data_IF_737599041075
#
_entry.id   IF_737599041075
#
_cell.length_a   1.000
_cell.length_b   1.000
_cell.length_c   1.000
_cell.angle_alpha   90.00
_cell.angle_beta   90.00
_cell.angle_gamma   90.00
#
_symmetry.space_group_name_H-M   'P 1'
#
loop_
_entity.id
_entity.type
_entity.pdbx_description
1 polymer ?
#
# COMPACT_ATOMS: atom_id res chain seq x y z
N UNK A 1 0.32 -23.65 -21.24
CA UNK A 1 -0.36 -22.33 -21.73
C UNK A 1 0.69 -21.99 -22.50
N UNK A 2 0.49 -21.58 -24.03
CA UNK A 2 0.99 -20.72 -24.47
C UNK A 2 1.40 -19.27 -24.31
N UNK A 3 3.37 -19.36 -24.45
CA UNK A 3 4.01 -18.22 -24.10
C UNK A 3 3.85 -17.69 -25.15
N UNK A 4 3.87 -16.04 -24.37
CA UNK A 4 3.53 -14.95 -25.87
C UNK A 4 5.83 -14.57 -25.97
N UNK A 5 6.16 -14.73 -27.04
CA UNK A 5 7.20 -14.57 -27.62
C UNK A 5 7.40 -12.57 -27.90
N UNK A 6 8.59 -12.19 -26.63
CA UNK A 6 8.57 -10.72 -26.67
C UNK A 6 9.72 -10.84 -27.46
N UNK A 7 10.07 -10.07 -28.31
CA UNK A 7 11.39 -9.64 -29.15
C UNK A 7 11.62 -8.33 -28.21
N UNK A 8 12.97 -7.92 -28.12
CA UNK A 8 13.23 -7.02 -27.70
C UNK A 8 14.78 -6.78 -27.91
N UNK A 9 15.54 -5.91 -28.36
CA UNK A 9 16.87 -5.29 -28.51
C UNK A 9 17.72 -5.86 -27.31
N UNK A 10 17.41 -5.82 -26.29
CA UNK A 10 17.73 -6.07 -25.26
C UNK A 10 17.25 -6.25 -24.09
N UNK A 11 17.33 -7.72 -23.15
CA UNK A 11 16.84 -7.76 -22.02
C UNK A 11 17.48 -7.62 -20.86
N UNK A 12 17.24 -6.57 -20.04
CA UNK A 12 17.30 -5.52 -18.81
C UNK A 12 16.39 -6.29 -17.40
N UNK A 13 17.18 -5.86 -16.20
CA UNK A 13 16.13 -6.16 -15.08
C UNK A 13 14.78 -5.38 -14.83
N UNK A 14 14.46 -4.49 -15.27
CA UNK A 14 13.90 -3.06 -15.36
C UNK A 14 12.73 -3.31 -16.29
N UNK A 15 12.90 -4.30 -17.44
CA UNK A 15 12.31 -5.01 -18.63
C UNK A 15 11.61 -6.16 -17.73
N UNK A 16 12.39 -7.39 -17.85
CA UNK A 16 11.72 -8.02 -16.95
C UNK A 16 10.72 -8.03 -15.65
N UNK A 17 11.06 -7.27 -14.87
CA UNK A 17 10.18 -7.23 -13.77
C UNK A 17 9.37 -6.23 -14.18
N UNK A 18 8.41 -5.06 -15.08
CA UNK A 18 7.76 -4.53 -15.50
C UNK A 18 6.88 -5.59 -16.36
N UNK A 19 7.19 -6.88 -17.27
CA UNK A 19 6.84 -7.41 -17.64
C UNK A 19 6.26 -8.51 -17.39
N UNK A 20 6.41 -9.02 -15.81
CA UNK A 20 6.68 -10.10 -15.11
C UNK A 20 5.37 -9.48 -14.33
N UNK A 21 5.51 -8.29 -13.85
CA UNK A 21 4.27 -7.50 -13.20
C UNK A 21 2.75 -7.16 -13.83
N UNK A 22 3.06 -7.08 -15.32
CA UNK A 22 2.13 -6.81 -16.33
C UNK A 22 1.39 -8.13 -16.71
N UNK A 23 2.61 -8.75 -17.34
CA UNK A 23 1.80 -10.10 -17.84
C UNK A 23 1.48 -11.11 -17.21
N UNK A 24 2.51 -11.45 -15.95
CA UNK A 24 2.91 -12.49 -14.99
C UNK A 24 1.60 -12.56 -13.98
N UNK A 25 1.53 -11.08 -13.39
CA UNK A 25 0.85 -10.86 -11.83
C UNK A 25 -0.92 -10.20 -12.43
N UNK A 26 -0.65 -9.54 -13.25
CA UNK A 26 -1.96 -8.72 -14.10
C UNK A 26 -2.56 -9.59 -14.92
N UNK A 27 -2.35 -9.69 -15.60
CA UNK A 27 -2.93 -11.07 -17.13
C UNK A 27 -2.95 -12.32 -16.82
N UNK A 28 -2.30 -12.45 -16.21
CA UNK A 28 -1.86 -14.21 -16.39
C UNK A 28 -1.33 -15.05 -17.46
N UNK A 29 -0.04 -14.18 -17.80
CA UNK A 29 0.13 -14.52 -19.13
C UNK A 29 1.72 -15.12 -18.81
N UNK A 30 2.62 -16.09 -19.54
CA UNK A 30 4.16 -15.84 -19.58
C UNK A 30 4.50 -15.46 -20.87
N UNK A 31 5.13 -14.76 -20.54
CA UNK A 31 6.58 -14.15 -21.77
C UNK A 31 7.50 -14.98 -21.65
N UNK A 32 8.20 -15.13 -22.87
CA UNK A 32 9.71 -15.18 -23.46
C UNK A 32 10.14 -14.75 -24.18
N UNK A 33 11.47 -14.29 -23.55
CA UNK A 33 12.09 -12.63 -24.21
C UNK A 33 13.20 -13.84 -25.58
N UNK A 34 13.20 -12.74 -26.67
CA UNK A 34 14.17 -13.10 -27.41
C UNK A 34 14.87 -11.70 -28.16
N UNK A 35 16.03 -11.72 -28.35
CA UNK A 35 16.91 -10.91 -29.18
C UNK A 35 17.16 -11.41 -30.28
N UNK A 36 16.67 -12.32 -30.80
CA UNK A 36 17.43 -13.16 -32.33
C UNK A 36 15.69 -12.26 -33.15
N UNK A 37 15.94 -11.98 -33.87
CA UNK A 37 14.74 -11.17 -35.28
C UNK A 37 14.62 -12.83 -35.97
N UNK A 38 15.45 -13.80 -36.02
CA UNK A 38 14.81 -15.06 -37.02
C UNK A 38 14.09 -15.97 -36.06
N UNK A 39 14.10 -15.79 -34.61
CA UNK A 39 13.49 -16.81 -33.59
C UNK A 39 12.29 -16.09 -34.01
N UNK A 40 11.91 -14.58 -33.54
CA UNK A 40 10.83 -13.90 -33.54
C UNK A 40 10.11 -13.87 -35.11
N UNK A 41 10.68 -14.27 -36.30
CA UNK A 41 10.39 -14.50 -37.09
C UNK A 41 10.01 -15.77 -37.54
N UNK A 42 10.50 -16.31 -36.96
CA UNK A 42 9.85 -18.21 -37.15
C UNK A 42 8.53 -18.37 -35.93
N UNK A 43 8.92 -18.25 -35.42
CA UNK A 43 7.59 -18.25 -34.11
C UNK A 43 6.12 -18.16 -34.71
N UNK A 44 5.49 -19.08 -34.75
CA UNK A 44 4.07 -19.48 -35.06
C UNK A 44 3.22 -18.46 -34.40
N UNK A 45 3.33 -18.29 -32.76
CA UNK A 45 2.88 -18.60 -31.86
C UNK A 45 2.24 -16.83 -31.35
N UNK A 46 1.67 -15.99 -30.57
CA UNK A 46 1.71 -14.77 -30.08
C UNK A 46 2.88 -14.18 -29.63
N UNK A 47 2.71 -13.06 -30.55
CA UNK A 47 4.37 -12.28 -30.91
C UNK A 47 4.03 -10.98 -30.69
N UNK A 48 5.10 -10.28 -29.71
CA UNK A 48 4.85 -8.76 -30.20
C UNK A 48 6.57 -8.39 -30.04
N UNK A 49 6.58 -6.80 -30.66
CA UNK A 49 7.89 -6.33 -30.49
C UNK A 49 7.91 -5.28 -29.69
N UNK A 50 8.60 -5.13 -28.55
CA UNK A 50 9.15 -3.64 -27.45
C UNK A 50 10.72 -3.11 -28.25
N UNK A 51 10.49 -2.11 -28.75
CA UNK A 51 11.56 -1.47 -29.31
C UNK A 51 11.81 -0.52 -29.86
N UNK A 52 12.83 0.14 -31.19
CA UNK A 52 12.86 0.83 -31.57
C UNK A 52 12.31 1.24 -33.23
N UNK A 53 12.42 -0.32 -33.74
CA UNK A 53 12.17 -0.51 -34.44
C UNK A 53 10.75 -1.73 -35.33
N UNK A 54 9.56 -1.02 -35.97
CA UNK A 54 8.66 -1.35 -35.90
C UNK A 54 8.59 -2.91 -37.31
N UNK A 55 7.74 -3.73 -37.15
CA UNK A 55 7.77 -5.03 -38.58
C UNK A 55 6.36 -4.57 -38.72
N UNK A 56 6.34 -4.24 -40.71
CA UNK A 56 4.97 -4.26 -40.86
C UNK A 56 3.87 -5.63 -40.62
N UNK A 57 3.06 -5.78 -39.83
CA UNK A 57 1.89 -6.92 -39.72
C UNK A 57 1.86 -6.82 -37.98
N UNK A 58 3.67 -6.74 -37.69
CA UNK A 58 3.42 -7.07 -36.24
C UNK A 58 2.93 -5.94 -35.16
N UNK A 59 2.55 -7.01 -33.89
CA UNK A 59 2.11 -5.71 -32.77
C UNK A 59 3.25 -5.21 -32.01
N UNK A 60 3.62 -3.77 -32.51
CA UNK A 60 4.64 -3.30 -31.97
C UNK A 60 4.05 -2.38 -30.66
N UNK A 61 5.67 -1.96 -29.89
CA UNK A 61 4.90 -1.04 -28.76
C UNK A 61 6.50 -0.26 -29.10
N UNK A 62 6.39 1.23 -29.15
CA UNK A 62 7.54 1.64 -29.27
C UNK A 62 8.04 2.21 -27.88
N UNK A 63 9.42 1.80 -27.54
CA UNK A 63 10.05 2.29 -26.43
C UNK A 63 10.98 3.22 -26.30
N UNK A 64 11.29 3.67 -25.44
CA UNK A 64 11.99 5.14 -24.33
C UNK A 64 13.05 4.27 -23.85
N UNK A 65 13.89 5.08 -23.30
CA UNK A 65 15.17 4.55 -22.74
C UNK A 65 15.06 4.12 -21.56
N UNK A 66 14.11 4.68 -20.95
CA UNK A 66 14.00 4.02 -19.23
C UNK A 66 14.29 2.84 -18.88
N UNK A 67 13.53 1.76 -19.50
CA UNK A 67 13.92 0.46 -19.84
C UNK A 67 15.36 -0.21 -19.75
N UNK A 68 15.49 0.58 -20.34
CA UNK A 68 17.12 0.30 -20.93
C UNK A 68 18.55 1.28 -20.21
N UNK A 69 18.14 2.01 -19.33
CA UNK A 69 18.79 2.66 -18.42
C UNK A 69 19.37 1.74 -17.43
N UNK A 70 20.41 2.10 -16.71
CA UNK A 70 20.88 1.46 -15.55
C UNK A 70 20.96 2.66 -14.33
N UNK A 71 20.84 3.98 -14.65
CA UNK A 71 21.43 5.17 -13.90
C UNK A 71 19.74 5.53 -13.31
N UNK A 72 20.03 6.06 -12.18
CA UNK A 72 18.86 6.96 -11.67
C UNK A 72 18.78 8.43 -12.16
N UNK A 73 18.11 8.94 -12.93
CA UNK A 73 17.95 10.33 -13.24
C UNK A 73 16.88 10.88 -13.48
N UNK A 74 16.60 12.33 -13.99
CA UNK A 74 14.89 12.45 -13.79
C UNK A 74 14.84 12.74 -15.46
N UNK A 75 13.47 12.22 -15.95
CA UNK A 75 13.12 11.38 -16.78
C UNK A 75 12.53 12.68 -17.42
N UNK A 76 12.05 12.91 -18.25
CA UNK A 76 11.13 13.99 -19.19
C UNK A 76 9.67 13.44 -19.75
N UNK A 77 8.71 13.48 -18.96
CA UNK A 77 7.84 12.14 -18.54
C UNK A 77 6.43 13.04 -19.68
N UNK A 78 6.59 14.28 -19.90
CA UNK A 78 5.71 15.12 -20.82
C UNK A 78 3.89 14.35 -20.90
N UNK A 79 3.17 14.93 -19.54
CA UNK A 79 2.16 13.84 -19.48
C UNK A 79 1.39 14.46 -20.86
N UNK A 80 -0.15 13.93 -21.34
CA UNK A 80 -0.94 14.25 -21.87
C UNK A 80 -2.07 12.97 -21.84
N UNK A 81 -3.34 13.49 -22.59
CA UNK A 81 -4.51 12.73 -22.44
C UNK A 81 -4.65 11.76 -22.86
N UNK A 82 -5.32 10.68 -22.55
CA UNK A 82 -5.13 9.19 -23.26
C UNK A 82 -6.63 8.85 -22.74
N UNK A 83 -7.86 8.79 -23.20
CA UNK A 83 -8.92 8.19 -23.38
C UNK A 83 -9.52 9.21 -22.41
N UNK A 84 -9.81 8.45 -21.09
CA UNK A 84 -10.58 8.64 -19.80
C UNK A 84 -9.70 9.35 -19.13
N UNK A 85 -8.34 9.13 -19.41
CA UNK A 85 -7.15 9.18 -18.42
C UNK A 85 -6.18 9.76 -19.07
N UNK A 86 -5.02 10.11 -18.02
CA UNK A 86 -3.58 10.56 -18.47
C UNK A 86 -2.98 9.43 -18.89
N UNK A 87 -1.96 9.81 -19.58
CA UNK A 87 -0.94 9.31 -19.78
C UNK A 87 0.66 9.78 -19.96
N UNK A 88 1.88 9.30 -19.57
CA UNK A 88 3.15 10.02 -20.41
C UNK A 88 3.97 8.80 -20.78
N UNK A 89 5.24 9.63 -20.90
CA UNK A 89 6.14 8.94 -22.03
C UNK A 89 5.70 8.53 -23.38
N UNK A 90 5.50 9.82 -24.24
CA UNK A 90 4.93 9.86 -25.36
C UNK A 90 5.74 9.10 -26.69
N UNK A 91 5.30 8.47 -27.33
CA UNK A 91 5.88 8.39 -28.42
C UNK A 91 5.29 8.54 -29.72
N UNK A 92 6.11 8.71 -30.62
CA UNK A 92 5.48 9.57 -32.00
C UNK A 92 5.60 8.38 -33.57
N UNK A 93 6.18 7.05 -33.07
CA UNK A 93 5.75 6.27 -33.97
C UNK A 93 4.24 5.67 -34.53
N UNK A 94 4.31 5.50 -35.87
CA UNK A 94 2.82 5.74 -36.35
C UNK A 94 2.16 4.35 -36.02
N UNK A 95 3.57 3.03 -36.52
CA UNK A 95 3.22 1.44 -36.20
C UNK A 95 2.50 1.53 -34.64
N UNK A 96 3.00 1.92 -33.66
CA UNK A 96 3.14 2.03 -32.05
C UNK A 96 1.39 1.40 -31.83
N UNK A 97 1.29 0.38 -31.07
CA UNK A 97 -0.47 0.03 -30.81
C UNK A 97 -0.44 0.89 -29.44
N UNK A 98 0.16 1.56 -28.97
CA UNK A 98 -0.04 2.80 -28.03
C UNK A 98 0.69 4.17 -28.80
N UNK A 99 0.16 5.04 -27.85
CA UNK A 99 0.64 6.24 -27.93
C UNK A 99 1.83 6.80 -26.60
N UNK A 100 1.93 5.86 -25.94
CA UNK A 100 3.17 6.09 -25.05
C UNK A 100 4.17 5.06 -24.88
N UNK A 101 4.86 4.85 -24.10
CA UNK A 101 5.38 3.91 -23.49
C UNK A 101 4.86 2.97 -22.34
N UNK A 102 3.92 2.28 -22.36
CA UNK A 102 3.11 1.63 -21.55
C UNK A 102 4.30 0.97 -20.23
N UNK A 103 5.19 0.46 -20.77
CA UNK A 103 5.90 -0.36 -19.63
C UNK A 103 7.32 0.66 -19.15
N UNK A 104 7.30 1.70 -19.77
CA UNK A 104 7.94 2.48 -19.05
C UNK A 104 7.35 3.34 -17.76
N UNK A 105 5.99 3.75 -18.37
CA UNK A 105 5.31 4.04 -17.48
C UNK A 105 5.08 3.21 -16.20
N UNK A 106 4.17 2.01 -16.61
CA UNK A 106 4.13 1.20 -15.61
C UNK A 106 5.42 1.49 -14.52
N UNK A 107 6.79 0.88 -14.94
CA UNK A 107 8.10 0.66 -14.25
C UNK A 107 7.97 1.71 -13.30
N UNK A 108 7.79 3.15 -13.96
CA UNK A 108 8.07 4.50 -13.48
C UNK A 108 7.51 4.74 -12.01
N UNK A 109 6.22 4.05 -12.18
CA UNK A 109 4.87 4.34 -11.11
C UNK A 109 5.68 3.38 -10.18
N UNK A 110 5.61 1.69 -10.28
CA UNK A 110 5.58 0.67 -9.26
C UNK A 110 6.87 0.89 -8.73
N UNK A 111 7.94 0.72 -9.32
CA UNK A 111 9.45 1.10 -8.77
C UNK A 111 9.26 2.67 -7.87
N UNK A 112 8.12 3.45 -7.90
CA UNK A 112 8.67 5.02 -6.88
C UNK A 112 9.36 5.18 -7.63
N UNK A 113 10.06 5.72 -9.07
CA UNK A 113 11.07 5.99 -9.49
C UNK A 113 11.69 7.36 -8.70
N UNK A 114 10.30 8.10 -8.72
CA UNK A 114 10.23 9.86 -7.89
C UNK A 114 10.97 9.96 -6.56
N UNK A 115 10.98 8.83 -5.84
CA UNK A 115 11.76 8.79 -4.76
C UNK A 115 12.71 8.39 -4.39
N UNK A 116 13.41 7.81 -5.38
CA UNK A 116 14.94 7.90 -5.45
C UNK A 116 15.73 9.27 -6.33
N UNK A 117 14.83 10.34 -6.77
CA UNK A 117 15.29 11.51 -7.31
C UNK A 117 15.48 12.18 -5.97
N UNK A 118 15.75 13.44 -5.74
CA UNK A 118 15.56 14.51 -5.21
C UNK A 118 14.01 15.26 -5.04
N UNK A 119 13.97 15.25 -3.55
CA UNK A 119 12.16 15.98 -3.40
C UNK A 119 12.10 16.38 -2.19
N UNK A 120 11.17 17.21 -1.98
CA UNK A 120 10.98 17.96 -0.75
C UNK A 120 10.01 16.94 0.68
N UNK A 121 10.40 16.50 1.15
CA UNK A 121 9.53 15.23 2.19
C UNK A 121 8.49 16.91 3.39
N UNK A 122 7.85 15.89 3.55
CA UNK A 122 7.17 16.30 5.01
C UNK A 122 7.67 16.59 6.12
N UNK A 123 6.84 16.89 7.03
CA UNK A 123 7.77 17.13 9.04
C UNK A 123 8.10 15.55 9.30
N UNK A 124 7.71 14.53 8.63
CA UNK A 124 7.86 13.22 9.03
C UNK A 124 9.46 12.58 8.28
N UNK A 125 9.54 13.20 7.01
CA UNK A 125 10.38 12.76 6.05
C UNK A 125 9.64 11.83 5.37
N UNK A 126 8.27 12.16 5.01
CA UNK A 126 7.66 11.33 4.02
C UNK A 126 7.44 12.11 2.52
N UNK A 127 7.42 11.30 1.39
CA UNK A 127 7.07 11.62 0.23
C UNK A 127 5.70 12.19 0.05
N UNK A 128 5.86 13.15 -0.19
CA UNK A 128 4.38 14.22 0.16
C UNK A 128 3.70 13.89 -1.60
N UNK A 129 2.09 13.67 -1.51
CA UNK A 129 1.34 13.16 -2.12
C UNK A 129 1.58 14.29 -3.30
N UNK A 130 1.31 15.60 -3.10
CA UNK A 130 1.33 17.24 -4.04
C UNK A 130 2.74 16.85 -5.08
N UNK A 131 3.89 16.32 -4.92
CA UNK A 131 5.06 15.94 -5.49
C UNK A 131 4.63 14.69 -6.59
N UNK A 132 3.85 14.29 -6.07
CA UNK A 132 3.44 12.95 -7.17
C UNK A 132 3.36 13.21 -8.73
N UNK A 133 3.60 12.67 -9.79
CA UNK A 133 2.74 13.09 -10.59
C UNK A 133 1.76 12.93 -10.86
N UNK A 134 1.01 11.61 -10.44
CA UNK A 134 -0.42 11.00 -10.24
C UNK A 134 -0.96 12.35 -10.06
N UNK A 135 -0.15 13.21 -9.22
CA UNK A 135 -1.35 14.72 -8.45
C UNK A 135 -0.82 15.19 -9.39
N UNK A 136 -0.16 15.49 -10.37
CA UNK A 136 0.61 16.71 -10.95
C UNK A 136 -0.57 16.41 -12.41
N UNK A 137 -0.90 15.44 -12.43
CA UNK A 137 -1.97 15.08 -13.78
C UNK A 137 -3.29 14.55 -13.36
N UNK A 138 -3.56 14.81 -11.60
CA UNK A 138 -5.07 14.65 -11.30
C UNK A 138 -5.24 12.99 -11.36
N UNK A 139 -4.81 12.20 -11.48
CA UNK A 139 -5.00 11.10 -11.76
C UNK A 139 -4.34 9.97 -10.39
N UNK A 140 -4.41 10.89 -8.90
CA UNK A 140 -3.91 10.01 -7.94
C UNK A 140 -5.06 9.35 -7.20
N UNK A 141 -6.23 9.34 -7.77
CA UNK A 141 -7.61 8.64 -7.22
C UNK A 141 -7.98 7.50 -8.01
N UNK A 142 -7.11 7.10 -9.10
CA UNK A 142 -7.31 6.86 -10.22
C UNK A 142 -5.59 5.40 -10.23
N UNK A 143 -6.54 3.91 -10.62
CA UNK A 143 -5.67 2.67 -10.27
C UNK A 143 -5.21 2.69 -12.04
N UNK A 144 -4.21 4.27 -12.58
CA UNK A 144 -3.56 4.20 -13.61
C UNK A 144 -2.71 2.68 -13.93
N UNK A 145 -2.00 2.57 -13.54
CA UNK A 145 -1.34 0.75 -13.99
C UNK A 145 -2.86 0.03 -14.02
N UNK A 146 -3.45 -0.06 -13.30
CA UNK A 146 -4.13 -1.45 -13.96
C UNK A 146 -5.05 -0.96 -15.24
N UNK A 147 -5.78 -0.04 -15.14
CA UNK A 147 -6.59 0.84 -16.55
C UNK A 147 -5.61 0.42 -17.54
N UNK A 148 -4.28 1.16 -17.19
CA UNK A 148 -3.08 0.36 -18.76
C UNK A 148 -3.29 -0.94 -18.74
N UNK A 149 -3.67 -2.44 -17.47
CA UNK A 149 -3.01 -3.55 -18.10
C UNK A 149 -4.65 -3.86 -18.78
N UNK A 150 -5.32 -3.36 -17.96
CA UNK A 150 -6.48 -3.90 -19.12
C UNK A 150 -6.68 -3.17 -20.27
N UNK A 151 -6.24 -1.62 -20.78
CA UNK A 151 -6.24 -1.21 -21.93
C UNK A 151 -4.77 -2.39 -23.10
N UNK A 152 -3.74 -2.60 -22.47
CA UNK A 152 -2.74 -3.57 -23.13
C UNK A 152 -4.26 -5.19 -22.98
N UNK A 153 -4.42 -5.32 -22.40
CA UNK A 153 -5.29 -6.65 -22.32
C UNK A 153 -6.43 -6.83 -23.47
N UNK A 154 -6.91 -5.87 -23.44
CA UNK A 154 -8.08 -5.62 -25.12
C UNK A 154 -7.36 -5.24 -26.35
N UNK A 155 -5.86 -5.02 -26.26
CA UNK A 155 -5.22 -5.09 -27.33
C UNK A 155 -4.49 -6.46 -27.82
N UNK A 156 -4.53 -7.06 -26.79
CA UNK A 156 -3.71 -8.51 -26.70
C UNK A 156 -4.58 -9.46 -27.70
N UNK A 157 -6.15 -9.49 -26.36
CA UNK A 157 -7.37 -9.77 -27.05
C UNK A 157 -7.46 -9.78 -28.14
N UNK A 158 -7.86 -8.54 -28.96
CA UNK A 158 -7.97 -8.42 -30.57
C UNK A 158 -7.52 -8.91 -31.12
N UNK A 159 -5.55 -8.89 -30.34
CA UNK A 159 -4.81 -9.18 -31.73
C UNK A 159 -4.66 -10.92 -31.60
N UNK A 160 -4.87 -11.24 -30.37
CA UNK A 160 -4.48 -12.92 -30.39
C UNK A 160 -5.78 -13.73 -29.43
N UNK A 161 -7.23 -13.78 -30.39
CA UNK A 161 -7.85 -14.02 -29.49
C UNK A 161 -8.47 -15.82 -29.15
N UNK A 162 -7.17 -16.28 -28.88
CA UNK A 162 -7.01 -17.40 -28.53
C UNK A 162 -6.18 -17.37 -27.17
N UNK A 163 -5.85 -16.54 -26.68
CA UNK A 163 -5.36 -16.26 -25.31
C UNK A 163 -6.22 -15.85 -24.26
N UNK A 164 -5.55 -16.72 -23.19
CA UNK A 164 -6.92 -17.13 -22.23
C UNK A 164 -6.29 -16.06 -21.10
N UNK A 165 -6.81 -14.70 -20.81
CA UNK A 165 -6.63 -13.81 -19.52
C UNK A 165 -6.76 -14.71 -18.06
N UNK A 166 -6.50 -14.02 -17.17
CA UNK A 166 -6.47 -14.19 -15.43
C UNK A 166 -7.71 -13.34 -15.60
N UNK A 167 -8.86 -14.31 -14.92
CA UNK A 167 -10.18 -13.77 -14.39
C UNK A 167 -9.69 -12.90 -12.68
N UNK A 168 -9.36 -12.10 -12.69
CA UNK A 168 -9.42 -11.28 -11.65
C UNK A 168 -10.21 -11.16 -10.59
N UNK A 169 -10.73 -11.41 -9.45
CA UNK A 169 -11.66 -11.10 -8.53
C UNK A 169 -11.49 -9.84 -7.60
N UNK A 170 -12.15 -9.05 -7.63
CA UNK A 170 -12.13 -8.00 -6.38
C UNK A 170 -12.03 -8.42 -5.31
N UNK A 171 -11.58 -8.24 -3.90
CA UNK A 171 -11.19 -8.28 -2.81
C UNK A 171 -10.69 -7.13 -1.49
N UNK A 172 -11.83 -7.23 -0.88
CA UNK A 172 -11.36 -6.08 0.60
C UNK A 172 -10.31 -6.97 1.56
N UNK A 173 -9.40 -5.88 2.04
CA UNK A 173 -8.49 -6.19 3.19
C UNK A 173 -8.41 -4.82 4.15
N UNK A 174 -9.41 -4.91 4.93
CA UNK A 174 -8.94 -3.96 6.23
C UNK A 174 -7.95 -4.49 7.22
N UNK A 175 -7.30 -3.21 7.33
CA UNK A 175 -6.38 -3.76 8.14
C UNK A 175 -6.27 -2.55 9.48
N UNK A 176 -5.96 -2.81 11.12
CA UNK A 176 -5.78 -1.84 11.80
C UNK A 176 -4.58 -1.55 12.65
N UNK A 177 -4.47 -0.50 12.88
CA UNK A 177 -2.95 -0.04 13.28
C UNK A 177 -3.04 0.19 14.78
N UNK A 178 -2.64 -0.60 15.68
CA UNK A 178 -3.11 -0.09 17.18
C UNK A 178 -1.66 0.56 18.16
N UNK A 179 -1.86 1.98 17.66
CA UNK A 179 -0.76 2.68 18.51
C UNK A 179 -1.13 2.59 20.14
N UNK A 180 -2.44 2.32 20.77
CA UNK A 180 -2.39 2.76 22.10
C UNK A 180 -3.73 1.60 21.98
N UNK A 181 -3.61 0.32 22.53
CA UNK A 181 -4.65 -0.84 22.43
C UNK A 181 -5.69 -0.25 23.76
N UNK A 182 -5.04 0.53 24.86
CA UNK A 182 -6.49 1.44 25.57
C UNK A 182 -5.60 2.40 25.75
N UNK A 183 -6.91 3.47 26.07
CA UNK A 183 -6.66 4.86 26.65
C UNK A 183 -5.91 4.89 27.78
N UNK A 184 -6.74 4.51 28.71
CA UNK A 184 -6.32 4.39 30.17
C UNK A 184 -5.81 3.14 30.53
N UNK A 185 -6.59 1.97 30.54
CA UNK A 185 -6.22 0.78 31.38
C UNK A 185 -5.05 0.48 30.85
N UNK A 186 -4.06 -0.66 31.52
CA UNK A 186 -2.95 -0.77 31.05
C UNK A 186 -1.37 -0.04 31.57
N UNK A 187 -1.77 1.59 31.62
CA UNK A 187 -0.52 2.53 30.85
C UNK A 187 0.34 2.18 32.08
N UNK A 188 0.09 1.97 33.05
CA UNK A 188 1.02 2.06 34.60
C UNK A 188 0.91 2.78 35.65
N UNK A 189 1.07 3.15 36.71
CA UNK A 189 1.21 4.05 37.73
C UNK A 189 1.38 5.41 37.43
N UNK A 190 2.58 5.35 37.55
CA UNK A 190 3.10 7.00 36.63
C UNK A 190 2.93 7.26 35.49
N UNK A 191 2.23 6.97 34.69
CA UNK A 191 1.67 6.96 33.53
C UNK A 191 0.46 7.64 34.02
N UNK A 192 -0.38 7.17 34.47
CA UNK A 192 -1.72 7.79 34.99
C UNK A 192 -1.70 8.78 36.40
N UNK A 193 -0.77 8.73 37.32
CA UNK A 193 -0.79 9.61 38.01
C UNK A 193 -0.24 11.01 37.02
N UNK A 194 0.78 10.90 36.14
CA UNK A 194 1.31 12.14 35.48
C UNK A 194 -0.25 12.86 34.38
N UNK A 195 -1.19 11.42 34.20
CA UNK A 195 -1.95 12.13 32.98
C UNK A 195 -3.15 13.11 34.20
N UNK A 196 -3.22 12.42 35.33
CA UNK A 196 -4.79 13.32 36.36
C UNK A 196 -3.67 14.61 36.42
N UNK A 197 -2.53 14.79 36.66
CA UNK A 197 -1.73 16.11 36.56
C UNK A 197 -2.06 16.94 35.68
N UNK A 198 -1.76 16.55 34.13
CA UNK A 198 -1.91 17.10 33.30
C UNK A 198 -3.08 17.62 33.19
N UNK A 199 -4.34 16.42 33.03
CA UNK A 199 -5.80 17.02 33.36
C UNK A 199 -6.00 17.94 34.54
N UNK A 200 -5.98 17.59 35.79
CA UNK A 200 -5.90 19.05 36.66
C UNK A 200 -5.54 20.23 35.69
N UNK A 201 -4.45 20.00 35.83
CA UNK A 201 -3.43 22.12 35.22
C UNK A 201 -4.60 21.96 33.68
N UNK A 202 -4.96 21.42 33.05
CA UNK A 202 -5.71 22.06 31.70
C UNK A 202 -7.21 22.26 32.28
N UNK A 203 -7.50 21.94 33.88
CA UNK A 203 -8.92 21.99 34.25
C UNK A 203 -9.92 20.97 33.32
N UNK A 204 -9.47 19.87 32.79
CA UNK A 204 -10.58 19.02 32.02
C UNK A 204 -10.82 17.79 32.64
N UNK A 205 -11.84 18.72 33.48
CA UNK A 205 -12.97 17.50 34.53
C UNK A 205 -13.66 16.22 33.74
N UNK A 206 -13.70 16.47 32.77
CA UNK A 206 -14.26 15.59 31.79
C UNK A 206 -13.41 14.49 32.28
N UNK A 207 -12.40 14.54 31.30
CA UNK A 207 -11.25 13.53 30.83
C UNK A 207 -10.96 12.93 32.71
N UNK A 208 -10.49 13.43 33.65
CA UNK A 208 -11.05 12.97 34.81
C UNK A 208 -11.67 11.86 35.64
N UNK A 209 -12.94 12.42 35.04
CA UNK A 209 -14.25 11.62 35.51
C UNK A 209 -14.08 10.35 34.74
N UNK A 210 -13.77 10.02 33.33
CA UNK A 210 -14.05 9.07 32.55
C UNK A 210 -12.56 8.23 32.91
N UNK A 211 -11.39 8.82 32.69
CA UNK A 211 -10.16 8.04 33.89
C UNK A 211 -10.62 7.26 34.77
N UNK A 212 -10.84 7.75 35.81
CA UNK A 212 -11.50 7.55 36.86
C UNK A 212 -12.77 6.21 36.95
N UNK A 213 -13.87 6.33 36.07
CA UNK A 213 -14.74 5.51 35.60
C UNK A 213 -14.36 4.02 35.09
N UNK A 214 -13.61 4.25 34.11
CA UNK A 214 -13.01 3.44 33.40
C UNK A 214 -12.13 2.86 34.52
N UNK A 215 -10.71 3.25 35.56
CA UNK A 215 -9.81 2.60 36.02
C UNK A 215 -10.78 2.12 37.40
N UNK A 216 -11.87 2.26 37.88
CA UNK A 216 -12.35 1.72 38.28
C UNK A 216 -13.50 0.82 37.82
N UNK A 217 -13.82 0.47 36.60
CA UNK A 217 -14.29 -0.65 36.02
C UNK A 217 -16.08 0.12 36.05
N UNK A 218 -16.18 0.85 36.33
CA UNK A 218 -17.82 1.75 35.74
C UNK A 218 -18.02 1.67 34.59
N UNK A 219 -16.89 1.94 33.84
CA UNK A 219 -16.85 2.25 32.32
C UNK A 219 -16.00 1.41 31.51
N UNK A 220 -16.31 1.03 29.87
CA UNK A 220 -15.39 0.45 29.30
C UNK A 220 -14.33 1.37 28.94
N UNK A 221 -12.81 1.02 28.85
CA UNK A 221 -12.19 1.80 28.23
C UNK A 221 -12.66 2.10 26.59
N UNK A 222 -12.50 2.91 26.55
CA UNK A 222 -13.04 3.83 24.77
C UNK A 222 -12.02 3.16 23.91
N UNK A 223 -10.67 2.96 23.88
CA UNK A 223 -9.94 2.29 22.83
C UNK A 223 -9.76 0.64 23.01
N UNK A 224 -10.73 0.02 23.87
CA UNK A 224 -11.08 -1.04 23.98
C UNK A 224 -12.12 -2.02 22.66
N UNK A 225 -12.03 -1.52 21.52
CA UNK A 225 -12.73 -1.89 20.15
C UNK A 225 -12.59 -3.33 19.80
N UNK A 226 -11.76 -4.09 20.35
CA UNK A 226 -11.84 -4.96 19.51
C UNK A 226 -12.93 -6.05 19.72
N UNK A 227 -13.47 -5.78 20.61
CA UNK A 227 -14.65 -6.86 20.36
C UNK A 227 -16.16 -6.37 19.52
N UNK A 228 -16.04 -5.43 19.31
CA UNK A 228 -16.43 -4.62 17.85
C UNK A 228 -16.21 -4.78 16.50
N UNK A 229 -14.79 -4.94 16.36
CA UNK A 229 -13.92 -5.10 15.79
C UNK A 229 -14.30 -6.85 15.38
N UNK A 230 -13.80 -7.68 15.67
CA UNK A 230 -14.16 -9.37 15.96
C UNK A 230 -15.73 -9.22 15.13
N UNK A 231 -16.66 -8.77 15.80
CA UNK A 231 -18.02 -8.78 15.50
C UNK A 231 -18.29 -8.76 14.00
N UNK A 232 -17.57 -7.07 13.47
CA UNK A 232 -17.96 -7.05 12.20
C UNK A 232 -16.76 -8.31 11.45
N UNK A 233 -16.10 -8.29 11.55
CA UNK A 233 -14.95 -9.29 10.87
C UNK A 233 -16.15 -10.98 10.89
N UNK A 234 -17.23 -11.29 12.13
CA UNK A 234 -17.72 -12.71 12.12
C UNK A 234 -18.88 -12.17 11.01
N UNK A 235 -19.31 -10.98 10.89
CA UNK A 235 -20.06 -10.74 10.30
C UNK A 235 -20.24 -10.37 8.77
N UNK A 236 -19.40 -10.16 8.66
CA UNK A 236 -18.93 -10.09 7.10
C UNK A 236 -17.67 -10.92 6.28
N UNK A 237 -17.45 -11.63 7.36
CA UNK A 237 -16.52 -13.07 7.08
C UNK A 237 -15.02 -12.29 6.53
N UNK A 238 -14.72 -11.18 7.43
CA UNK A 238 -13.62 -10.77 6.91
C UNK A 238 -12.17 -11.28 7.76
N UNK A 239 -10.88 -11.66 7.04
CA UNK A 239 -9.74 -11.78 7.71
C UNK A 239 -8.79 -10.28 7.60
N UNK A 240 -8.41 -9.45 9.10
CA UNK A 240 -8.02 -8.21 8.23
C UNK A 240 -6.55 -8.46 8.61
N UNK A 241 -6.16 -7.67 8.61
CA UNK A 241 -4.51 -7.39 8.87
C UNK A 241 -4.09 -6.44 10.43
N UNK A 242 -3.96 -6.69 11.61
CA UNK A 242 -3.05 -5.81 12.48
C UNK A 242 -1.86 -5.55 12.67
N UNK A 243 -1.48 -4.34 12.56
CA UNK A 243 0.07 -4.24 13.11
C UNK A 243 0.20 -3.42 14.35
N UNK A 244 0.81 -4.14 15.03
CA UNK A 244 1.35 -3.65 16.39
C UNK A 244 1.93 -2.66 16.70
N UNK A 245 1.81 -1.76 17.59
CA UNK A 245 3.39 -0.73 17.86
C UNK A 245 3.92 -1.40 19.09
N UNK A 246 4.36 -2.57 18.98
CA UNK A 246 4.84 -3.42 20.00
C UNK A 246 6.33 -2.86 20.85
N UNK A 247 6.75 -1.47 20.75
CA UNK A 247 7.79 -1.17 21.35
C UNK A 247 8.09 -0.27 22.40
N UNK A 248 9.29 0.25 22.78
CA UNK A 248 9.48 0.85 24.22
C UNK A 248 8.52 2.47 24.06
N UNK A 249 8.43 2.82 25.18
CA UNK A 249 7.68 4.41 25.15
C UNK A 249 8.55 5.43 24.77
N UNK A 250 8.32 6.22 23.66
CA UNK A 250 8.51 7.11 23.79
C UNK A 250 7.72 8.33 22.82
N UNK A 251 7.92 9.61 22.74
CA UNK A 251 7.75 10.73 22.65
C UNK A 251 6.29 10.56 21.29
N UNK A 252 6.33 9.70 20.21
CA UNK A 252 5.41 9.31 19.58
C UNK A 252 4.89 8.04 19.62
N UNK A 253 5.79 7.17 20.70
CA UNK A 253 5.11 5.89 20.31
C UNK A 253 4.55 5.58 21.72
N UNK A 254 3.18 5.78 22.14
CA UNK A 254 2.65 5.50 23.29
C UNK A 254 1.99 4.72 23.68
N UNK A 255 2.01 3.29 23.00
CA UNK A 255 1.32 2.12 23.76
C UNK A 255 1.40 1.54 24.56
N UNK A 256 0.96 0.25 25.22
CA UNK A 256 1.63 -0.05 26.37
C UNK A 256 2.98 -0.99 26.41
N UNK A 257 3.12 -0.84 27.63
CA UNK A 257 5.25 -1.26 28.17
C UNK A 257 4.65 -2.78 26.85
N UNK A 258 5.69 -3.42 26.42
CA UNK A 258 5.92 -4.75 25.66
C UNK A 258 5.83 -6.06 27.32
N UNK A 259 6.11 -5.55 28.34
CA UNK A 259 5.92 -6.67 29.49
C UNK A 259 4.71 -6.89 29.71
N UNK A 260 3.38 -6.03 29.69
CA UNK A 260 2.02 -6.23 30.13
C UNK A 260 1.70 -7.47 29.49
N UNK A 261 1.27 -8.37 30.74
CA UNK A 261 0.84 -9.52 30.49
C UNK A 261 -0.57 -9.19 29.59
N UNK A 262 -1.22 -8.58 30.14
CA UNK A 262 -2.79 -8.21 29.37
C UNK A 262 -3.07 -8.07 27.79
N UNK A 263 -1.82 -6.96 27.63
CA UNK A 263 -1.15 -6.66 25.79
C UNK A 263 -0.88 -7.97 25.31
N UNK A 264 0.07 -8.94 26.15
CA UNK A 264 0.54 -9.86 25.65
C UNK A 264 -1.19 -11.16 25.11
N UNK A 265 -1.88 -10.71 26.04
CA UNK A 265 -3.11 -12.07 25.91
C UNK A 265 -3.94 -11.24 24.94
N UNK A 266 -3.96 -9.93 24.68
CA UNK A 266 -4.85 -9.01 23.64
C UNK A 266 -4.33 -9.45 22.25
N UNK A 267 -2.70 -9.60 21.97
CA UNK A 267 -2.37 -9.62 20.67
C UNK A 267 -2.47 -10.93 20.62
N UNK A 268 -2.21 -11.81 21.40
CA UNK A 268 -2.55 -13.57 21.06
C UNK A 268 -3.51 -13.91 20.77
N UNK A 269 -4.78 -13.28 21.74
CA UNK A 269 -6.05 -13.19 21.07
C UNK A 269 -6.55 -12.37 19.51
N UNK A 270 -6.16 -11.26 19.42
CA UNK A 270 -6.57 -11.08 17.89
C UNK A 270 -5.60 -12.12 16.63
N UNK A 271 -4.29 -12.63 16.98
CA UNK A 271 -3.91 -13.67 16.09
C UNK A 271 -4.52 -15.04 15.95
N UNK A 272 -5.51 -15.19 16.82
CA UNK A 272 -6.38 -16.27 16.50
C UNK A 272 -7.02 -15.85 15.35
N UNK A 273 -7.72 -15.11 15.18
CA UNK A 273 -8.71 -14.84 13.51
C UNK A 273 -8.26 -13.82 13.24
N UNK A 274 -6.91 -13.43 13.00
CA UNK A 274 -6.25 -12.18 12.04
C UNK A 274 -4.91 -12.30 12.09
N UNK A 275 -4.47 -11.92 10.93
CA UNK A 275 -2.64 -11.85 10.80
C UNK A 275 -2.40 -10.74 11.36
N UNK A 276 -1.62 -11.14 12.00
CA UNK A 276 -0.73 -10.09 12.66
C UNK A 276 1.25 -9.24 12.23
N UNK A 277 1.34 -8.18 12.17
CA UNK A 277 2.48 -7.57 11.91
C UNK A 277 3.07 -6.60 12.83
N UNK A 278 4.19 -6.32 12.39
CA UNK A 278 5.30 -5.39 13.29
C UNK A 278 4.50 -4.06 12.88
N UNK A 279 4.54 -2.68 13.87
CA UNK A 279 4.04 -1.68 13.61
C UNK A 279 5.26 -1.17 13.93
N UNK A 280 6.83 -0.68 13.21
CA UNK A 280 7.82 0.03 13.72
C UNK A 280 7.65 1.31 14.31
N UNK A 281 8.28 0.96 15.24
CA UNK A 281 7.84 2.36 16.48
C UNK A 281 8.66 3.70 15.26
N UNK A 282 8.43 4.72 15.69
CA UNK A 282 9.21 6.13 15.08
C UNK A 282 10.14 6.28 15.40
N UNK A 283 10.76 5.52 16.04
CA UNK A 283 12.31 5.28 16.90
C UNK A 283 13.22 4.43 16.28
N UNK A 284 12.29 3.61 15.56
CA UNK A 284 13.26 2.50 15.08
C UNK A 284 13.63 2.54 13.24
N UNK A 285 13.43 3.85 12.79
CA UNK A 285 13.70 4.46 11.77
C UNK A 285 15.24 4.61 11.62
N UNK A 286 15.59 3.66 10.69
CA UNK A 286 17.03 3.75 10.45
C UNK A 286 17.76 3.05 11.47
N UNK A 287 17.28 2.80 12.68
CA UNK A 287 17.98 2.15 13.72
C UNK A 287 17.37 0.35 13.61
N UNK A 288 18.76 0.19 12.93
CA UNK A 288 18.24 -1.94 12.95
C UNK A 288 18.44 -2.71 13.88
N UNK A 289 19.24 -1.93 15.17
CA UNK A 289 18.99 -2.89 16.20
C UNK A 289 17.86 -2.69 17.00
N UNK A 290 17.01 -1.52 17.15
CA UNK A 290 15.67 -1.12 17.63
C UNK A 290 14.46 -2.39 16.82
N UNK A 291 14.49 -2.22 15.63
CA UNK A 291 13.56 -2.87 14.86
C UNK A 291 13.86 -4.19 15.35
N UNK A 292 15.14 -4.83 15.11
CA UNK A 292 15.49 -6.06 15.44
C UNK A 292 14.59 -6.71 16.82
N UNK A 293 15.27 -6.13 18.03
CA UNK A 293 14.04 -5.93 18.89
C UNK A 293 12.68 -6.23 19.56
N UNK A 294 12.22 -4.83 18.47
CA UNK A 294 10.64 -4.57 18.18
C UNK A 294 9.81 -6.23 17.59
N UNK A 295 10.72 -6.40 16.16
CA UNK A 295 10.40 -8.00 15.87
C UNK A 295 10.83 -8.97 16.89
N UNK A 296 11.68 -9.19 17.24
CA UNK A 296 11.61 -10.29 18.16
C UNK A 296 10.77 -10.52 19.32
N UNK A 297 10.55 -9.25 19.98
CA UNK A 297 10.08 -9.63 21.14
C UNK A 297 8.51 -10.24 20.47
N UNK A 298 7.51 -9.11 19.32
CA UNK A 298 6.76 -9.14 19.01
C UNK A 298 6.26 -11.00 18.90
N UNK A 299 7.47 -11.50 18.02
CA UNK A 299 7.93 -13.03 17.43
C UNK A 299 7.42 -13.62 18.81
N UNK A 300 8.37 -13.41 20.16
CA UNK A 300 8.28 -14.31 20.97
C UNK A 300 6.77 -14.46 21.87
N UNK A 301 6.13 -13.30 21.64
CA UNK A 301 4.57 -13.60 22.32
C UNK A 301 3.54 -14.28 21.92
N UNK A 302 3.93 -14.17 20.26
CA UNK A 302 3.24 -15.08 18.83
C UNK A 302 3.92 -16.46 18.85
N UNK A 303 4.82 -16.61 19.40
CA UNK A 303 5.37 -17.27 18.80
C UNK A 303 5.77 -18.20 17.64
N UNK A 304 5.94 -17.47 16.66
CA UNK A 304 5.77 -17.44 15.04
C UNK A 304 6.95 -16.16 14.73
N UNK A 305 7.55 -16.33 13.20
CA UNK A 305 7.82 -15.73 12.73
C UNK A 305 6.86 -14.42 12.24
N UNK A 306 7.63 -12.91 12.77
CA UNK A 306 6.49 -12.03 12.11
C UNK A 306 7.43 -11.51 10.69
N UNK A 307 6.22 -11.17 9.90
CA UNK A 307 6.72 -11.51 8.09
C UNK A 307 6.09 -10.09 7.52
N UNK A 308 5.34 -9.35 8.48
CA UNK A 308 4.42 -8.39 8.08
C UNK A 308 4.87 -6.73 8.79
N UNK A 309 5.49 -6.53 7.71
CA UNK A 309 4.87 -4.76 8.42
C UNK A 309 4.31 -3.35 7.89
N UNK A 310 3.89 -2.77 8.59
CA UNK A 310 3.53 -1.26 8.41
C UNK A 310 4.58 0.05 9.04
N UNK A 311 5.41 0.90 8.62
CA UNK A 311 5.72 1.97 9.69
C UNK A 311 4.62 3.00 10.03
N UNK A 312 5.09 2.85 11.69
CA UNK A 312 4.70 3.95 12.16
C UNK A 312 4.20 5.41 11.66
N UNK A 313 3.61 5.83 11.79
CA UNK A 313 3.30 7.37 11.25
C UNK A 313 3.69 6.73 9.13
N UNK A 314 3.19 6.26 8.45
CA UNK A 314 4.15 5.79 7.03
C UNK A 314 5.23 6.57 7.00
N UNK A 315 6.24 6.21 8.24
CA UNK A 315 7.52 6.61 8.02
C UNK A 315 8.19 5.89 7.16
N UNK A 316 8.70 6.08 6.19
CA UNK A 316 9.17 5.28 5.12
C UNK A 316 10.18 6.05 3.92
N UNK A 317 11.37 5.28 3.95
CA UNK A 317 12.64 6.04 2.59
C UNK A 317 12.74 4.94 1.95
N UNK A 318 12.52 5.13 0.90
CA UNK A 318 13.39 4.04 -0.46
C UNK A 318 14.94 4.41 -0.87
N UNK A 319 15.45 3.50 -0.96
CA UNK A 319 15.28 2.01 -0.80
C UNK A 319 15.77 1.54 1.20
N UNK A 320 15.89 2.09 1.50
CA UNK A 320 16.76 1.60 2.87
C UNK A 320 15.64 1.49 3.56
N UNK A 321 14.95 1.89 4.01
CA UNK A 321 13.40 1.06 4.67
C UNK A 321 13.22 -0.39 4.92
N UNK A 322 13.41 -0.48 3.46
CA UNK A 322 12.77 -1.95 2.53
C UNK A 322 13.68 -3.04 2.23
N UNK A 323 14.96 -2.45 2.41
CA UNK A 323 16.64 -3.25 2.71
C UNK A 323 16.47 -3.41 4.22
N UNK A 324 16.03 -2.64 5.08
CA UNK A 324 16.10 -3.46 6.32
C UNK A 324 15.01 -3.95 6.83
N UNK A 325 13.51 -3.82 6.27
CA UNK A 325 12.57 -5.06 6.45
C UNK A 325 13.31 -6.18 5.44
N UNK A 326 13.62 -6.41 4.42
CA UNK A 326 14.32 -7.60 4.30
C UNK A 326 15.71 -8.81 4.70
N UNK A 327 16.48 -7.45 5.16
CA UNK A 327 17.32 -8.02 6.22
C UNK A 327 16.83 -8.51 7.79
N UNK A 328 15.26 -8.70 7.77
CA UNK A 328 15.04 -8.97 8.60
C UNK A 328 13.91 -9.92 8.55
N UNK A 329 13.88 -10.66 7.50
CA UNK A 329 12.84 -11.73 6.64
C UNK A 329 11.38 -10.90 7.06
N UNK A 330 11.23 -9.39 6.79
CA UNK A 330 9.76 -8.85 6.67
C UNK A 330 9.72 -9.43 4.98
N UNK A 331 8.21 -10.11 4.71
CA UNK A 331 8.26 -10.58 3.61
C UNK A 331 7.00 -9.23 2.84
N UNK A 332 6.09 -9.23 3.38
CA UNK A 332 5.30 -8.09 3.03
C UNK A 332 5.39 -6.72 3.54
N UNK A 333 5.36 -5.88 2.82
CA UNK A 333 4.70 -4.46 3.27
C UNK A 333 3.80 -3.65 3.36
N UNK A 334 2.76 -3.45 4.41
CA UNK A 334 1.47 -2.33 3.77
C UNK A 334 1.72 -0.71 3.64
N UNK A 335 2.98 -0.24 3.85
CA UNK A 335 3.14 0.87 4.38
C UNK A 335 2.72 1.86 3.07
N UNK A 336 3.08 1.23 1.99
CA UNK A 336 2.50 1.99 0.67
C UNK A 336 1.30 2.75 0.42
N UNK A 337 1.25 4.11 0.86
CA UNK A 337 -0.34 4.75 0.61
C UNK A 337 0.53 6.32 0.91
N UNK A 338 -0.78 7.57 0.84
CA UNK A 338 -0.51 8.69 1.75
C UNK A 338 -1.08 9.05 2.24
N UNK A 339 -0.01 9.52 3.30
CA UNK A 339 -1.21 10.15 4.62
C UNK A 339 -2.34 11.00 4.35
N UNK A 340 -2.17 12.33 3.97
CA UNK A 340 -3.01 13.05 3.28
C UNK A 340 -3.68 13.43 2.58
N UNK A 341 -3.47 12.44 1.46
CA UNK A 341 -5.21 12.20 0.46
C UNK A 341 -5.22 10.82 0.40
N UNK A 342 -6.25 10.54 0.02
CA UNK A 342 -6.64 9.32 -0.46
C UNK A 342 -6.54 8.61 -1.79
N UNK A 343 -5.80 7.82 -2.25
CA UNK A 343 -5.39 7.09 -3.90
C UNK A 343 -4.50 6.39 -3.75
N UNK A 344 -4.06 6.36 -4.88
CA UNK A 344 -2.98 5.33 -5.64
C UNK A 344 -1.58 5.84 -5.67
N UNK A 345 -0.44 5.62 -4.46
CA UNK A 345 0.48 6.13 -4.40
C UNK A 345 1.41 5.25 -5.63
N UNK A 346 1.45 4.35 -5.52
CA UNK A 346 2.18 3.44 -7.01
C UNK A 346 1.19 3.60 -8.39
N UNK A 347 0.16 4.12 -8.02
CA UNK A 347 -0.98 4.01 -9.29
C UNK A 347 -1.31 2.58 -9.25
N UNK A 348 -1.35 1.78 -8.72
CA UNK A 348 -1.77 0.16 -8.91
C UNK A 348 -2.72 -0.29 -7.25
N UNK A 349 -3.63 -0.98 -7.87
CA UNK A 349 -4.43 -1.25 -6.85
C UNK A 349 -4.03 -2.53 -5.79
N UNK A 350 -3.21 -3.28 -6.61
CA UNK A 350 -3.03 -4.79 -6.44
C UNK A 350 -1.70 -4.73 -5.89
N UNK A 351 -1.06 -5.52 -4.70
CA UNK A 351 0.23 -5.82 -4.46
C UNK A 351 1.42 -5.99 -5.56
N UNK A 352 2.82 -6.05 -5.49
CA UNK A 352 3.49 -5.44 -6.41
C UNK A 352 4.92 -6.33 -5.78
N UNK A 353 6.08 -7.04 -5.84
CA UNK A 353 6.91 -7.30 -5.70
C UNK A 353 8.15 -5.62 -5.59
N UNK A 354 8.64 -5.44 -4.56
CA UNK A 354 9.56 -4.15 -4.62
C UNK A 354 10.78 -4.34 -5.72
N UNK A 355 10.76 -3.26 -6.57
CA UNK A 355 12.25 -3.74 -7.14
C UNK A 355 13.05 -2.34 -6.74
N UNK A 356 14.08 -2.97 -6.38
CA UNK A 356 15.14 -1.78 -5.83
C UNK A 356 16.33 -1.36 -6.98
N UNK A 357 15.75 0.28 -7.62
CA UNK A 357 16.50 0.72 -8.26
C UNK A 357 18.02 0.91 -7.78
N UNK A 358 18.15 1.08 -6.67
CA UNK A 358 20.34 0.48 -6.60
C UNK A 358 20.46 -0.25 -6.60
N UNK A 359 19.85 -1.25 -6.54
CA UNK A 359 20.81 -3.01 -7.02
C UNK A 359 20.04 -3.23 -8.14
N UNK A 360 19.73 -2.42 -8.98
CA UNK A 360 18.83 -2.57 -10.18
C UNK A 360 18.22 -4.34 -10.18
N UNK A 361 17.20 -4.46 -9.06
CA UNK A 361 17.02 -5.95 -9.18
C UNK A 361 15.17 -6.19 -8.74
N UNK A 362 14.34 -7.04 -8.62
CA UNK A 362 13.50 -7.64 -7.84
C UNK A 362 13.88 -7.78 -6.51
N UNK A 363 13.40 -7.73 -5.69
CA UNK A 363 13.78 -8.22 -4.32
C UNK A 363 12.01 -9.39 -3.96
N UNK A 364 12.59 -10.18 -2.84
CA UNK A 364 11.11 -10.83 -2.17
C UNK A 364 10.34 -9.94 -1.61
N UNK A 365 10.29 -8.94 -1.17
CA UNK A 365 9.35 -7.75 -0.58
C UNK A 365 8.21 -7.43 -1.22
N UNK A 366 7.19 -7.81 -0.71
CA UNK A 366 6.01 -7.41 -1.85
C UNK A 366 5.29 -6.40 -0.40
N UNK A 367 5.01 -5.38 -1.83
CA UNK A 367 4.03 -4.38 -1.65
C UNK A 367 2.79 -4.21 -1.24
N UNK A 368 2.18 -3.90 -0.44
CA UNK A 368 0.65 -3.90 -0.39
C UNK A 368 0.05 -2.36 -0.43
N UNK A 369 -0.10 -1.93 -1.76
CA UNK A 369 -0.72 -0.47 -0.98
C UNK A 369 -1.74 -0.23 -0.24
N UNK A 370 -2.22 0.68 0.17
CA UNK A 370 -3.13 1.06 1.04
C UNK A 370 -3.59 2.37 0.36
N UNK A 371 -5.21 2.25 0.35
CA UNK A 371 -5.91 3.19 -0.78
C UNK A 371 -6.67 4.41 0.00
N UNK A 372 -7.20 4.27 1.59
CA UNK A 372 -7.72 5.13 2.63
C UNK A 372 -7.83 4.70 4.44
N UNK A 373 -7.25 5.73 4.45
CA UNK A 373 -6.90 5.82 5.98
C UNK A 373 -7.82 6.81 6.57
N UNK A 374 -8.51 6.23 7.78
CA UNK A 374 -9.41 7.01 8.80
C UNK A 374 -8.89 8.59 8.81
N UNK A 375 -7.62 8.75 9.38
CA UNK A 375 -6.37 10.01 9.79
C UNK A 375 -6.64 10.67 8.67
N UNK A 376 -6.38 9.76 7.36
CA UNK A 376 -6.17 11.16 6.07
C UNK A 376 -7.64 11.77 6.17
N UNK A 377 -8.77 10.75 5.91
CA UNK A 377 -10.37 11.67 6.08
C UNK A 377 -10.46 12.59 7.31
N UNK A 378 -10.19 12.01 8.01
CA UNK A 378 -10.23 13.39 9.46
C UNK A 378 -9.48 14.57 9.86
N UNK A 379 -8.34 13.59 9.78
CA UNK A 379 -7.22 14.97 10.41
C UNK A 379 -6.53 15.53 9.58
N UNK A 380 -6.01 14.94 8.20
CA UNK A 380 -5.85 15.98 7.30
C UNK A 380 -6.71 16.41 6.59
N UNK A 381 -7.84 15.95 5.80
CA UNK A 381 -8.85 16.30 4.84
C UNK A 381 -9.62 16.77 5.87
N UNK A 382 -10.37 16.82 7.12
CA UNK A 382 -10.96 17.45 7.92
C UNK A 382 -12.35 17.02 7.43
N UNK A 383 -12.55 15.82 6.64
CA UNK A 383 -14.07 15.79 6.81
C UNK A 383 -14.73 14.97 7.61
N UNK A 384 -16.39 15.80 7.23
CA UNK A 384 -17.31 15.37 8.02
C UNK A 384 -17.81 13.73 7.50
N UNK A 385 -18.11 12.73 8.80
CA UNK A 385 -18.52 11.30 8.17
C UNK A 385 -19.55 11.38 6.92
N UNK A 386 -20.29 12.03 6.34
CA UNK A 386 -21.27 12.10 5.44
C UNK A 386 -19.93 12.15 4.04
N UNK A 387 -19.19 13.47 3.86
CA UNK A 387 -18.32 13.60 3.37
C UNK A 387 -16.96 12.18 3.11
N UNK A 388 -16.59 11.89 4.30
CA UNK A 388 -15.81 10.75 4.53
C UNK A 388 -16.23 9.30 3.69
N UNK A 389 -17.47 9.07 3.87
CA UNK A 389 -18.46 8.21 3.04
C UNK A 389 -18.45 8.33 1.40
N UNK A 390 -18.72 9.96 1.16
CA UNK A 390 -18.68 9.81 -0.37
C UNK A 390 -17.47 9.75 -0.95
N UNK A 391 -16.06 10.02 -0.12
CA UNK A 391 -14.53 9.68 -0.85
C UNK A 391 -14.83 8.19 -0.96
N UNK A 392 -14.84 7.66 0.17
CA UNK A 392 -14.86 5.93 0.22
C UNK A 392 -14.94 5.58 -0.73
N UNK A 393 -16.62 5.76 -1.16
CA UNK A 393 -17.55 5.31 -2.32
C UNK A 393 -16.42 5.56 -3.53
N UNK A 394 -16.05 6.90 -3.46
CA UNK A 394 -15.32 6.98 -5.22
C UNK A 394 -14.08 6.01 -5.14
N UNK A 395 -13.36 5.85 -4.40
CA UNK A 395 -11.73 4.95 -4.07
C UNK A 395 -12.52 3.52 -4.43
N UNK A 396 -13.56 3.05 -3.80
CA UNK A 396 -13.72 1.49 -3.51
C UNK A 396 -14.47 1.35 -4.90
N UNK A 397 -15.25 2.31 -5.63
CA UNK A 397 -15.79 2.13 -7.35
C UNK A 397 -14.28 1.96 -7.98
N UNK A 398 -13.12 2.50 -8.19
CA UNK A 398 -12.48 2.71 -9.00
C UNK A 398 -11.88 1.56 -8.67
N UNK A 399 -11.53 1.12 -7.21
CA UNK A 399 -10.92 -0.46 -7.47
C UNK A 399 -11.51 -1.30 -8.27
N UNK A 400 -13.24 -1.29 -8.04
CA UNK A 400 -13.96 -2.52 -8.25
C UNK A 400 -13.56 -2.58 -9.89
N UNK A 401 -13.56 -1.29 -10.27
CA UNK A 401 -13.50 -0.59 -11.60
C UNK A 401 -12.29 -2.00 -12.34
N UNK A 402 -11.33 -1.95 -11.35
CA UNK A 402 -10.03 -2.78 -12.07
C UNK A 402 -10.06 -4.37 -11.70
N UNK A 403 -11.34 -4.80 -10.96
CA UNK A 403 -10.88 -5.83 -9.78
C UNK A 403 -10.00 -6.27 -8.81
N UNK A 404 -9.20 -5.51 -8.52
CA UNK A 404 -7.86 -5.16 -7.63
C UNK A 404 -8.60 -5.15 -5.99
N UNK A 405 -7.21 -5.27 -5.12
CA UNK A 405 -7.57 -5.39 -3.81
C UNK A 405 -7.99 -4.03 -3.41
N UNK A 406 -9.16 -3.67 -2.73
CA UNK A 406 -9.59 -2.80 -1.70
C UNK A 406 -9.11 -2.59 -0.40
N UNK A 407 -7.41 -1.92 -0.07
CA UNK A 407 -6.75 -2.18 1.43
C UNK A 407 -7.23 -0.72 2.12
N UNK A 408 -7.94 -0.73 3.06
CA UNK A 408 -8.20 0.32 3.65
C UNK A 408 -7.39 0.10 5.20
N UNK A 409 -6.74 1.51 5.71
CA UNK A 409 -6.24 1.59 6.99
C UNK A 409 -6.66 2.44 8.10
N UNK A 410 -7.17 1.40 9.10
CA UNK A 410 -8.21 2.30 10.64
C UNK A 410 -7.44 1.89 11.94
N UNK A 411 -7.66 2.72 12.43
CA UNK A 411 -7.21 2.07 14.23
C UNK A 411 -8.16 1.90 15.19
N UNK A 412 -7.55 1.59 15.83
CA UNK A 412 -8.35 0.85 17.06
C UNK A 412 -9.82 1.91 17.84
N UNK A 413 -9.29 3.29 17.67
CA UNK A 413 -9.76 4.16 18.62
C UNK A 413 -10.41 4.93 17.68
N UNK A 414 -10.67 4.62 16.00
CA UNK A 414 -11.97 5.26 15.39
C UNK A 414 -13.20 4.47 15.58
N UNK A 415 -13.38 3.39 16.38
CA UNK A 415 -14.17 2.71 16.09
C UNK A 415 -14.88 2.77 17.42
N UNK A 416 -14.30 3.81 18.52
CA UNK A 416 -14.69 4.33 20.06
C UNK A 416 -16.25 5.15 19.90
N UNK A 417 -16.10 5.86 18.56
CA UNK A 417 -17.22 6.78 18.39
C UNK A 417 -17.31 7.52 20.00
N UNK A 418 -16.13 7.91 19.92
CA UNK A 418 -15.74 8.90 21.29
C UNK A 418 -14.94 10.27 20.38
N UNK A 419 -15.00 11.15 21.10
CA UNK A 419 -14.23 12.95 20.85
C UNK A 419 -14.45 12.97 19.78
N UNK A 420 -13.21 13.20 19.14
CA UNK A 420 -12.67 13.13 17.97
C UNK A 420 -13.22 12.51 17.12
N UNK A 421 -13.56 11.42 17.25
CA UNK A 421 -14.20 9.67 16.37
C UNK A 421 -15.83 9.82 16.69
N UNK A 422 -16.67 10.81 17.14
CA UNK A 422 -17.74 10.61 16.95
C UNK A 422 -18.63 10.71 15.81
N UNK A 423 -19.46 9.62 15.57
CA UNK A 423 -19.84 9.27 13.88
C UNK A 423 -18.99 8.60 13.15
N UNK A 424 -17.79 8.13 13.56
CA UNK A 424 -17.20 7.50 12.45
C UNK A 424 -16.64 6.23 12.81
N UNK A 425 -18.16 4.90 14.10
CA UNK A 425 -18.34 4.09 13.85
C UNK A 425 -18.94 3.66 12.70
N UNK A 426 -20.59 4.51 12.34
CA UNK A 426 -21.32 4.58 11.11
C UNK A 426 -20.06 5.16 9.85
N UNK A 427 -19.70 5.27 9.52
CA UNK A 427 -18.55 5.90 8.58
C UNK A 427 -17.82 4.60 8.53
N UNK A 428 -17.00 3.61 9.06
CA UNK A 428 -16.39 2.71 9.36
C UNK A 428 -17.29 1.17 8.84
N UNK A 429 -18.30 1.01 9.64
CA UNK A 429 -19.49 0.23 9.01
C UNK A 429 -19.93 0.40 7.47
N UNK A 430 -19.99 1.89 7.25
CA UNK A 430 -20.48 1.83 5.63
C UNK A 430 -19.40 1.56 4.97
N UNK A 431 -18.46 2.00 5.02
CA UNK A 431 -17.52 1.90 4.08
C UNK A 431 -17.31 0.29 3.90
N UNK A 432 -16.86 -0.73 5.03
CA UNK A 432 -17.36 -1.92 4.55
C UNK A 432 -18.40 -2.58 3.91
N UNK A 433 -19.49 -2.23 4.33
CA UNK A 433 -20.89 -2.47 3.59
C UNK A 433 -20.88 -2.32 2.11
N UNK A 434 -19.89 -1.20 1.73
CA UNK A 434 -19.47 -0.40 0.20
C UNK A 434 -18.03 -1.49 -0.35
N UNK A 435 -17.50 -1.80 0.63
CA UNK A 435 -15.49 -3.13 0.27
C UNK A 435 -16.19 -3.74 0.39
N UNK A 436 -17.35 -5.17 0.50
CA UNK A 436 -17.49 -6.24 0.39
C UNK A 436 -17.63 -6.59 -0.78
N UNK A 437 -17.36 -7.72 -1.53
CA UNK A 437 -17.50 -8.00 -2.95
C UNK A 437 -18.90 -8.80 -3.37
#
# INVERSE_FOLDING_TARGET
MAAILLYVPRVTNRLRYVIDLIFGEQLGLSVEFTTNMDVYNSSEGPKFIYGDQAFEGDLFFKSTALLFEREIASQDLRPFQFGDTQAFFPVYHKLSALPFDVFAAVFYLVSRYEEYLPYVSDQHNRFEASSSILSVIGMLQKPIVNIWCMALQTILAERFPKLKFKQKQYSFLPTYDIDAAWAYRQKGLYRTLGAYAKDLFQQDWAEIKQRSAVLFGKQKDPFDTFGQQLQFQKQYKLRPAYFILFADYGVNDKNIPVRNTKFCELIRMISDYADVGIHPSYNSFGNKTKLRHEISRLSQVLNQDITMSRQHFLRMNLPATYHTLIDFDITDDYTMGYATQPGFRAGIADSFLFYDLDHDMVTPLRVHPFHLMDGTLRDYMQLNPAEAIRTAATIIAEVKAVNGCFVSLWHNETLSDKKRWSGWLEVYQKIIEMAIP
#
